data_IF_060749257656
#
_entry.id   IF_060749257656
#
_cell.length_a   1.000
_cell.length_b   1.000
_cell.length_c   1.000
_cell.angle_alpha   90.00
_cell.angle_beta   90.00
_cell.angle_gamma   90.00
#
_symmetry.space_group_name_H-M   'P 1'
#
loop_
_entity.id
_entity.type
_entity.pdbx_description
1 polymer ?
#
# COMPACT_ATOMS: atom_id res chain seq x y z
N UNK A 1 -8.89 -17.46 5.77
CA UNK A 1 -9.49 -17.91 4.84
C UNK A 1 -10.68 -19.05 5.26
N UNK A 2 -11.56 -18.77 5.74
CA UNK A 2 -12.24 -19.84 5.67
C UNK A 2 -13.99 -19.86 4.41
N UNK A 3 -14.07 -20.25 3.89
CA UNK A 3 -15.23 -20.18 2.72
C UNK A 3 -15.08 -19.13 1.63
N UNK A 4 -14.01 -18.81 0.81
CA UNK A 4 -13.74 -17.79 0.29
C UNK A 4 -13.71 -16.40 0.71
N UNK A 5 -13.53 -16.10 1.92
CA UNK A 5 -14.23 -15.10 2.91
C UNK A 5 -12.53 -14.61 3.50
N UNK A 6 -12.25 -13.40 3.60
CA UNK A 6 -11.55 -12.42 4.16
C UNK A 6 -12.06 -11.98 5.34
N UNK A 7 -11.50 -12.38 6.96
CA UNK A 7 -12.07 -11.47 7.97
C UNK A 7 -11.14 -10.86 8.66
N UNK A 8 -11.38 -9.99 9.67
CA UNK A 8 -10.22 -9.14 10.17
C UNK A 8 -9.59 -10.29 11.22
N UNK A 9 -8.27 -9.93 11.14
CA UNK A 9 -7.70 -11.22 11.92
C UNK A 9 -6.99 -10.03 13.20
N UNK A 10 -6.13 -8.71 12.84
CA UNK A 10 -6.09 -7.60 13.84
C UNK A 10 -6.02 -6.51 13.52
N UNK A 11 -6.32 -5.18 14.37
CA UNK A 11 -5.99 -3.81 13.64
C UNK A 11 -6.07 -2.81 14.64
N UNK A 12 -5.02 -2.03 14.30
CA UNK A 12 -4.85 -0.92 15.16
C UNK A 12 -5.47 0.22 14.53
N UNK A 13 -6.70 0.99 15.65
CA UNK A 13 -7.96 1.91 14.85
C UNK A 13 -7.73 3.50 15.68
N UNK A 14 -6.82 3.68 16.35
CA UNK A 14 -7.16 4.65 17.38
C UNK A 14 -8.56 5.25 18.08
N UNK A 15 -8.56 6.15 17.65
CA UNK A 15 -9.86 7.10 18.12
C UNK A 15 -11.03 6.10 17.05
N UNK A 16 -11.14 6.00 16.00
CA UNK A 16 -11.99 5.37 15.19
C UNK A 16 -12.63 4.23 15.91
N UNK A 17 -13.35 3.98 16.65
CA UNK A 17 -14.02 2.81 17.69
C UNK A 17 -15.28 2.38 16.91
N UNK A 18 -15.93 3.31 16.46
CA UNK A 18 -17.15 2.83 15.24
C UNK A 18 -16.37 2.07 14.13
N UNK A 19 -15.47 2.30 13.55
CA UNK A 19 -14.64 2.07 12.19
C UNK A 19 -14.13 0.57 12.69
N UNK A 20 -13.81 0.30 13.63
CA UNK A 20 -12.52 -1.02 14.31
C UNK A 20 -14.32 -1.83 14.55
N UNK A 21 -15.18 -1.74 15.08
CA UNK A 21 -16.94 -2.40 15.33
C UNK A 21 -17.31 -2.31 14.03
N UNK A 22 -17.52 -1.90 13.15
CA UNK A 22 -17.91 -2.55 11.95
C UNK A 22 -17.02 -3.03 11.07
N UNK A 23 -15.42 -2.99 11.15
CA UNK A 23 -14.30 -4.23 10.64
C UNK A 23 -14.33 -5.42 11.19
N UNK A 24 -14.30 -5.36 12.65
CA UNK A 24 -14.57 -6.73 13.09
C UNK A 24 -16.45 -7.46 12.85
N UNK A 25 -16.92 -6.87 12.09
CA UNK A 25 -17.92 -7.52 12.24
C UNK A 25 -18.25 -7.41 9.96
N UNK A 26 -17.18 -7.09 9.25
CA UNK A 26 -17.13 -7.23 7.63
C UNK A 26 -16.38 -8.23 7.62
N UNK A 27 -16.70 -8.86 6.49
CA UNK A 27 -16.77 -10.23 5.50
C UNK A 27 -15.93 -9.59 4.08
N UNK A 28 -14.90 -9.84 4.07
CA UNK A 28 -14.71 -9.55 2.20
C UNK A 28 -14.41 -10.87 1.39
N UNK A 29 -15.37 -10.74 0.61
CA UNK A 29 -15.54 -11.55 -0.39
C UNK A 29 -14.61 -11.29 -1.19
N UNK A 30 -13.85 -12.40 -1.79
CA UNK A 30 -12.77 -12.54 -2.61
C UNK A 30 -13.28 -11.13 -4.24
N UNK A 31 -12.15 -10.51 -4.20
CA UNK A 31 -12.62 -8.87 -5.62
C UNK A 31 -13.25 -8.04 -4.84
N UNK A 32 -14.26 -8.21 -4.05
CA UNK A 32 -14.71 -7.11 -3.13
C UNK A 32 -14.28 -6.30 -2.06
N UNK A 33 -14.16 -5.07 -2.33
CA UNK A 33 -13.49 -3.91 -1.21
C UNK A 33 -12.31 -3.73 -1.42
N UNK A 34 -11.20 -3.41 -0.52
CA UNK A 34 -9.98 -3.19 -0.59
C UNK A 34 -9.29 -4.68 -0.35
N UNK A 35 -9.50 -5.12 0.58
CA UNK A 35 -8.73 -6.66 1.01
C UNK A 35 -8.86 -7.53 0.30
N UNK A 36 -10.19 -7.29 -0.26
CA UNK A 36 -10.73 -8.95 -1.76
C UNK A 36 -10.25 -8.29 -2.71
N UNK A 37 -10.50 -7.25 -2.93
CA UNK A 37 -9.51 -6.80 -4.40
C UNK A 37 -8.02 -7.15 -4.66
N UNK A 38 -7.49 -6.72 -3.37
CA UNK A 38 -5.84 -7.22 -3.23
C UNK A 38 -5.54 -8.64 -3.34
N UNK A 39 -6.44 -9.44 -2.65
CA UNK A 39 -6.07 -10.78 -2.37
C UNK A 39 -6.73 -11.89 -3.77
N UNK A 40 -7.99 -10.97 -4.97
CA UNK A 40 -7.97 -11.06 -6.17
C UNK A 40 -6.89 -10.63 -7.05
N UNK A 41 -6.20 -9.66 -6.81
CA UNK A 41 -5.26 -9.48 -7.94
C UNK A 41 -3.98 -9.74 -7.51
N UNK A 42 -3.73 -10.25 -6.46
CA UNK A 42 -2.38 -10.75 -5.66
C UNK A 42 -1.25 -9.51 -5.86
N UNK A 43 -1.96 -8.34 -5.78
CA UNK A 43 -1.06 -7.10 -5.98
C UNK A 43 -1.36 -5.50 -5.13
N UNK A 44 -0.52 -4.66 -4.52
CA UNK A 44 -1.14 -3.63 -4.43
C UNK A 44 -2.19 -2.96 -4.77
N UNK A 45 -2.99 -2.39 -4.10
CA UNK A 45 -3.85 -1.47 -4.83
C UNK A 45 -3.84 -0.24 -3.95
N UNK A 46 -4.38 0.95 -4.17
CA UNK A 46 -4.09 2.34 -3.74
C UNK A 46 -5.59 3.10 -4.49
N UNK A 47 -6.50 3.14 -3.11
CA UNK A 47 -7.75 3.63 -3.07
C UNK A 47 -7.31 5.39 -2.43
N UNK A 48 -7.78 6.46 -3.39
CA UNK A 48 -7.81 7.81 -3.15
C UNK A 48 -9.00 8.35 -2.37
N UNK A 49 -9.89 7.78 -2.37
CA UNK A 49 -11.47 8.07 -1.97
C UNK A 49 -11.59 7.12 -1.14
N UNK A 50 -12.00 6.98 0.10
CA UNK A 50 -12.41 5.71 0.82
C UNK A 50 -13.90 6.06 0.82
N UNK A 51 -15.11 7.71 0.68
CA UNK A 51 -15.71 8.00 1.36
C UNK A 51 -16.55 7.81 -0.27
N UNK A 52 -16.51 7.85 -1.52
CA UNK A 52 -17.51 7.89 -2.20
C UNK A 52 -17.32 6.95 -3.32
N UNK A 53 -16.55 5.81 -2.82
CA UNK A 53 -16.24 4.82 -4.06
C UNK A 53 -17.14 3.31 -3.66
N UNK A 54 -18.00 2.88 -4.76
CA UNK A 54 -18.32 1.64 -4.62
C UNK A 54 -17.43 0.63 -4.38
N UNK A 55 -15.86 0.97 -4.47
CA UNK A 55 -15.25 -0.20 -4.39
C UNK A 55 -14.44 -0.41 -2.67
N UNK A 56 -14.99 0.51 -1.84
CA UNK A 56 -14.74 0.51 -0.64
C UNK A 56 -16.27 -0.35 0.21
N UNK A 57 -16.17 -1.31 0.56
CA UNK A 57 -17.22 -1.45 1.32
C UNK A 57 -17.97 -0.95 2.37
N UNK A 58 -16.86 -0.19 3.23
CA UNK A 58 -17.51 0.59 4.49
C UNK A 58 -16.73 1.66 4.37
N UNK A 59 -17.32 2.34 2.89
CA UNK A 59 -17.43 3.86 3.10
C UNK A 59 -18.08 4.61 3.50
N UNK A 60 -19.44 4.16 3.70
CA UNK A 60 -19.96 5.23 5.16
C UNK A 60 -19.44 5.62 6.35
N UNK A 61 -18.96 4.45 6.82
CA UNK A 61 -18.36 4.55 7.93
C UNK A 61 -16.85 4.91 8.10
N UNK A 62 -16.31 5.19 7.19
CA UNK A 62 -14.97 5.89 6.45
C UNK A 62 -15.10 7.04 6.62
N UNK A 63 -15.83 7.07 5.74
CA UNK A 63 -16.12 8.80 5.48
C UNK A 63 -16.18 9.81 6.92
N UNK A 64 -17.17 8.50 8.07
CA UNK A 64 -17.58 9.04 9.32
C UNK A 64 -16.06 9.33 9.80
N UNK A 65 -15.25 8.62 9.63
CA UNK A 65 -14.16 8.54 10.92
C UNK A 65 -13.11 9.32 9.62
N UNK A 66 -13.46 10.07 8.60
CA UNK A 66 -12.35 10.86 7.82
C UNK A 66 -11.87 10.32 7.47
N UNK A 67 -11.50 8.94 7.08
CA UNK A 67 -10.78 8.18 6.06
C UNK A 67 -10.96 8.64 4.79
N UNK A 68 -9.50 8.75 4.04
CA UNK A 68 -9.75 9.41 2.28
C UNK A 68 -8.43 8.30 1.83
N UNK A 69 -7.86 8.06 2.18
CA UNK A 69 -6.54 7.04 1.50
C UNK A 69 -6.54 5.73 1.94
N UNK A 70 -6.28 4.92 1.12
CA UNK A 70 -6.19 3.09 1.46
C UNK A 70 -5.27 2.88 0.65
N UNK A 71 -4.15 1.85 1.20
CA UNK A 71 -3.35 1.27 0.43
C UNK A 71 -3.64 0.01 1.38
N UNK A 72 -4.01 -1.13 0.08
CA UNK A 72 -3.80 -2.50 0.14
C UNK A 72 -2.50 -2.96 -0.19
N UNK A 73 -1.97 -4.42 0.61
CA UNK A 73 -0.88 -4.91 0.69
C UNK A 73 -0.69 -6.53 0.55
N UNK A 74 -0.72 -7.29 -0.35
CA UNK A 74 -1.27 -8.76 -0.18
C UNK A 74 0.36 -9.43 0.38
N UNK A 75 0.12 -10.30 1.21
CA UNK A 75 1.16 -11.09 2.10
C UNK A 75 0.99 -12.17 2.04
N UNK A 76 1.91 -13.30 0.72
CA UNK A 76 1.53 -14.73 0.79
C UNK A 76 2.24 -14.79 2.09
N UNK A 77 1.96 -16.49 2.24
CA UNK A 77 2.46 -16.62 3.77
C UNK A 77 2.71 -18.67 3.12
N UNK A 78 4.10 -19.02 3.97
CA UNK A 78 3.55 -20.68 3.41
C UNK A 78 2.33 -21.11 4.00
N UNK A 79 1.87 -22.38 2.88
CA UNK A 79 0.89 -23.44 3.11
C UNK A 79 -0.22 -22.29 2.77
N UNK A 80 -0.27 -21.60 1.71
CA UNK A 80 -1.38 -21.04 0.84
C UNK A 80 -2.28 -20.14 1.25
N UNK A 81 -2.10 -19.64 2.87
CA UNK A 81 -2.98 -18.48 3.01
C UNK A 81 -2.69 -16.90 2.61
N UNK A 82 -3.15 -16.35 2.70
CA UNK A 82 -3.00 -14.68 2.66
C UNK A 82 -3.71 -14.25 3.43
N UNK A 83 -2.52 -13.03 3.78
CA UNK A 83 -3.08 -12.34 5.16
C UNK A 83 -3.01 -10.79 3.43
N UNK A 84 -3.74 -9.72 4.07
CA UNK A 84 -3.59 -8.36 3.00
C UNK A 84 -3.56 -7.46 4.66
N UNK A 85 -2.84 -7.13 4.35
CA UNK A 85 -2.45 -5.69 4.94
C UNK A 85 -3.22 -4.06 4.75
N UNK A 86 -3.88 -3.61 5.44
CA UNK A 86 -4.74 -2.52 4.96
C UNK A 86 -4.41 -1.10 5.59
N UNK A 87 -3.48 -0.17 5.26
CA UNK A 87 -2.93 0.93 5.79
C UNK A 87 -4.02 2.06 5.20
N UNK A 88 -5.09 2.40 6.75
CA UNK A 88 -5.92 3.78 5.62
C UNK A 88 -5.42 4.83 7.08
N UNK A 89 -5.76 6.28 5.71
CA UNK A 89 -5.09 7.44 6.06
C UNK A 89 -6.22 8.28 6.73
N UNK A 90 -6.19 8.94 6.99
CA UNK A 90 -7.33 10.04 7.41
C UNK A 90 -6.40 11.74 7.12
N UNK A 91 -7.75 12.39 6.44
CA UNK A 91 -6.97 13.90 6.08
C UNK A 91 -6.43 14.70 7.13
N UNK A 92 -7.09 14.33 8.56
CA UNK A 92 -6.75 15.64 9.69
C UNK A 92 -5.80 14.99 10.45
N UNK A 93 -5.49 13.58 10.72
CA UNK A 93 -4.42 13.01 11.17
C UNK A 93 -3.85 11.77 10.34
N UNK A 94 -3.44 11.57 9.32
CA UNK A 94 -2.59 10.95 9.04
C UNK A 94 -1.51 10.05 8.70
N UNK A 95 -1.86 8.50 8.96
CA UNK A 95 -0.73 7.84 9.19
C UNK A 95 0.27 7.74 8.17
N UNK A 96 -0.13 8.43 7.03
CA UNK A 96 1.36 8.86 5.89
C UNK A 96 0.90 9.69 4.90
N UNK A 97 1.80 10.65 4.86
CA UNK A 97 1.68 11.67 3.74
C UNK A 97 2.04 11.23 2.06
N UNK A 98 2.54 10.25 2.13
CA UNK A 98 2.57 9.53 0.55
C UNK A 98 2.58 8.57 0.64
N UNK A 99 2.20 7.97 -0.01
CA UNK A 99 2.08 5.98 -0.51
C UNK A 99 2.39 6.06 -1.86
N UNK A 100 3.56 5.20 -2.67
CA UNK A 100 3.73 4.81 -3.62
C UNK A 100 4.26 3.08 -4.10
N UNK A 101 3.39 2.98 -5.16
CA UNK A 101 3.48 1.59 -5.40
C UNK A 101 4.33 1.93 -6.59
N UNK A 102 5.45 0.62 -6.67
CA UNK A 102 5.94 0.61 -7.59
C UNK A 102 6.40 -0.92 -8.80
N UNK A 103 6.45 -0.95 -9.80
CA UNK A 103 6.66 -2.24 -10.32
C UNK A 103 8.46 -2.67 -10.33
N UNK A 104 8.25 -3.33 -9.46
CA UNK A 104 10.13 -3.88 -9.45
C UNK A 104 10.48 -4.45 -10.75
N UNK A 105 9.33 -5.61 -11.33
CA UNK A 105 9.42 -6.10 -12.69
C UNK A 105 9.84 -5.43 -13.68
N UNK A 106 10.13 -4.34 -14.27
CA UNK A 106 10.50 -3.64 -15.03
C UNK A 106 12.09 -3.35 -15.05
N UNK A 107 12.71 -4.06 -13.61
CA UNK A 107 13.80 -3.55 -13.86
C UNK A 107 14.47 -4.66 -14.81
N UNK A 108 13.47 -6.00 -15.19
CA UNK A 108 14.19 -6.98 -15.31
C UNK A 108 13.90 -7.35 -17.40
N UNK A 109 12.96 -6.18 -17.68
CA UNK A 109 13.23 -5.72 -19.24
C UNK A 109 13.80 -4.87 -19.69
N UNK A 110 14.34 -4.95 -20.24
CA UNK A 110 15.24 -3.89 -21.25
C UNK A 110 16.35 -3.01 -21.24
N UNK A 111 16.85 -1.85 -21.67
CA UNK A 111 18.02 -1.13 -21.18
C UNK A 111 18.28 -0.50 -20.27
N UNK A 112 17.26 -0.34 -19.52
CA UNK A 112 17.11 0.53 -18.32
C UNK A 112 17.00 -0.10 -17.03
N UNK A 113 18.13 -0.97 -16.53
CA UNK A 113 16.95 -1.37 -15.16
C UNK A 113 16.85 -0.30 -14.10
N UNK A 114 15.42 -0.84 -13.76
CA UNK A 114 15.08 0.20 -12.58
C UNK A 114 13.68 -0.15 -11.90
N UNK A 115 13.17 -0.34 -10.37
CA UNK A 115 11.81 -0.21 -10.56
C UNK A 115 10.80 1.32 -11.17
N UNK A 116 10.17 1.03 -11.42
CA UNK A 116 8.75 2.24 -12.25
C UNK A 116 7.50 2.34 -11.30
N UNK A 117 7.46 3.38 -11.13
CA UNK A 117 6.39 4.16 -10.14
C UNK A 117 5.23 3.96 -11.05
N UNK A 118 4.14 3.10 -10.60
CA UNK A 118 2.99 3.10 -11.27
C UNK A 118 1.86 3.54 -10.84
N UNK A 119 1.77 3.96 -9.50
CA UNK A 119 0.64 4.53 -8.65
C UNK A 119 0.89 5.24 -7.51
N UNK A 120 0.20 6.15 -6.86
CA UNK A 120 0.63 7.25 -5.73
C UNK A 120 0.14 7.91 -5.75
N UNK A 121 0.22 8.84 -4.30
CA UNK A 121 -0.57 10.04 -4.15
C UNK A 121 0.36 10.68 -2.82
N UNK A 122 0.67 11.62 -2.79
CA UNK A 122 1.24 12.37 -1.93
C UNK A 122 0.12 13.54 -1.01
N UNK A 123 0.23 13.86 0.34
CA UNK A 123 -0.45 14.88 0.81
C UNK A 123 -0.63 16.54 0.00
N UNK A 124 0.66 16.80 -0.19
CA UNK A 124 1.13 17.93 -0.99
C UNK A 124 0.96 17.97 -2.34
N UNK A 125 1.68 17.03 -2.99
CA UNK A 125 1.69 16.98 -4.52
C UNK A 125 0.58 16.58 -5.44
N UNK A 126 -0.50 15.98 -4.46
CA UNK A 126 -1.73 15.22 -5.12
C UNK A 126 -1.36 13.43 -5.78
N UNK A 127 -1.70 13.42 -6.65
CA UNK A 127 -1.37 11.90 -7.15
C UNK A 127 -0.16 12.26 -8.23
N UNK A 128 0.82 11.23 -7.66
CA UNK A 128 2.53 10.98 -8.52
C UNK A 128 2.48 10.30 -9.45
N UNK A 129 1.88 9.57 -10.11
CA UNK A 129 1.90 8.86 -11.27
C UNK A 129 1.12 9.85 -12.36
N UNK A 130 2.24 9.88 -13.77
CA UNK A 130 1.50 10.44 -14.71
C UNK A 130 1.80 9.55 -15.87
N UNK A 131 1.30 9.50 -16.91
CA UNK A 131 1.36 8.55 -18.21
C UNK A 131 2.47 9.49 -18.90
N UNK A 132 2.62 10.74 -18.77
CA UNK A 132 3.84 11.30 -19.96
C UNK A 132 4.89 11.42 -19.24
N UNK A 133 5.07 11.46 -18.13
CA UNK A 133 6.26 11.27 -16.69
C UNK A 133 6.66 9.73 -16.20
N UNK A 134 7.14 9.34 -16.95
CA UNK A 134 7.85 7.75 -16.28
C UNK A 134 8.83 7.85 -15.18
N UNK A 135 8.34 7.45 -13.68
CA UNK A 135 9.59 8.06 -12.90
C UNK A 135 10.08 6.36 -12.45
N UNK A 136 11.50 6.55 -12.72
CA UNK A 136 11.98 5.07 -12.45
C UNK A 136 13.25 5.43 -11.76
N UNK A 137 13.48 4.59 -10.66
CA UNK A 137 14.94 4.44 -9.26
C UNK A 137 15.77 3.10 -9.87
N UNK A 138 16.75 3.58 -9.76
CA UNK A 138 17.81 2.29 -10.17
C UNK A 138 18.21 1.67 -8.64
N UNK A 139 18.44 0.28 -8.91
CA UNK A 139 19.09 -0.42 -7.63
C UNK A 139 19.77 0.25 -6.69
N UNK A 140 19.70 0.40 -5.62
CA UNK A 140 20.30 1.08 -4.02
C UNK A 140 20.56 2.36 -4.82
N UNK A 141 19.63 3.22 -5.37
CA UNK A 141 19.10 4.89 -5.24
C UNK A 141 18.22 4.87 -4.34
N UNK A 142 18.05 5.24 -3.08
CA UNK A 142 16.90 5.88 -2.15
C UNK A 142 16.61 4.35 -1.85
N UNK A 143 15.52 4.91 -0.75
CA UNK A 143 14.34 4.11 -0.19
C UNK A 143 14.51 2.88 -1.21
N UNK A 144 13.86 2.57 -2.49
CA UNK A 144 13.06 2.24 -3.52
C UNK A 144 14.22 1.21 -3.72
N UNK A 145 15.43 1.88 -4.19
CA UNK A 145 16.40 1.14 -4.94
C UNK A 145 17.01 0.38 -3.82
N UNK A 146 17.30 0.62 -2.55
CA UNK A 146 17.90 -0.23 -1.29
C UNK A 146 17.22 -1.71 -1.44
N UNK A 147 15.49 -1.50 -1.22
CA UNK A 147 14.64 -2.46 -1.37
C UNK A 147 14.62 -3.14 -2.84
N UNK A 148 14.75 -2.77 -3.46
CA UNK A 148 15.28 -3.41 -4.74
C UNK A 148 16.47 -4.13 -5.35
N UNK A 149 17.23 -3.70 -4.43
CA UNK A 149 18.60 -4.26 -4.52
C UNK A 149 18.59 -5.58 -3.63
N UNK A 150 18.36 -5.10 -2.46
CA UNK A 150 17.86 -6.13 -1.13
C UNK A 150 17.46 -7.34 -1.55
N UNK A 151 16.14 -7.11 -1.89
CA UNK A 151 14.73 -7.90 -1.54
C UNK A 151 14.47 -7.93 -0.48
N UNK A 152 14.81 -7.04 0.84
CA UNK A 152 14.51 -6.76 1.86
C UNK A 152 13.38 -5.36 2.62
N UNK A 153 12.55 -5.46 3.33
CA UNK A 153 12.25 -4.33 4.34
C UNK A 153 13.05 -3.04 4.45
N UNK A 154 12.61 -2.01 4.29
CA UNK A 154 13.83 -0.68 4.24
C UNK A 154 13.09 -0.06 5.50
N UNK A 155 12.97 0.32 6.52
CA UNK A 155 13.04 1.55 7.49
C UNK A 155 13.83 2.28 7.91
N UNK A 156 13.62 3.87 7.40
CA UNK A 156 14.09 4.96 7.83
C UNK A 156 14.07 5.64 8.60
N UNK A 157 14.47 6.21 9.59
CA UNK A 157 13.90 7.22 11.09
C UNK A 157 14.33 8.38 11.17
N UNK A 158 14.44 9.34 10.78
CA UNK A 158 15.65 10.65 11.61
C UNK A 158 16.72 10.69 10.51
N UNK A 159 17.14 9.74 9.54
CA UNK A 159 18.45 9.76 8.78
C UNK A 159 18.41 11.29 7.81
N UNK A 160 19.57 12.00 7.80
CA UNK A 160 19.91 12.59 6.93
C UNK A 160 20.07 12.37 5.31
N UNK A 161 19.30 11.74 4.47
CA UNK A 161 18.85 11.49 3.27
C UNK A 161 17.64 10.92 3.23
N UNK A 162 15.98 11.63 4.13
CA UNK A 162 15.00 11.31 4.17
C UNK A 162 14.51 12.25 2.85
N UNK A 163 13.98 12.03 2.00
CA UNK A 163 12.95 12.74 1.07
C UNK A 163 12.74 14.24 2.17
N UNK A 164 12.91 15.42 1.53
CA UNK A 164 12.78 16.81 2.61
C UNK A 164 11.60 16.83 3.65
N UNK A 165 10.99 16.83 4.84
CA UNK A 165 9.72 17.26 5.34
C UNK A 165 9.17 15.84 5.28
N UNK A 166 9.45 14.76 5.38
CA UNK A 166 9.26 13.23 5.84
C UNK A 166 10.27 12.88 7.37
N UNK A 167 9.48 12.61 8.38
CA UNK A 167 10.26 11.81 9.59
C UNK A 167 10.37 10.44 9.58
N UNK A 168 10.23 9.27 8.94
CA UNK A 168 10.06 8.68 8.61
C UNK A 168 9.81 8.08 6.78
N UNK A 169 10.03 6.43 6.94
CA UNK A 169 9.89 5.93 5.73
C UNK A 169 9.54 4.37 5.53
N UNK A 170 9.05 3.72 4.92
CA UNK A 170 9.06 1.94 5.25
C UNK A 170 9.20 2.35 3.88
N UNK A 171 9.52 1.18 3.31
CA UNK A 171 9.45 0.13 1.75
C UNK A 171 9.23 -1.18 2.25
N UNK A 172 8.59 -1.56 1.72
CA UNK A 172 8.29 -3.11 1.70
C UNK A 172 8.28 -4.01 -0.09
N UNK A 173 8.66 -4.76 -0.11
CA UNK A 173 9.00 -5.84 -0.93
C UNK A 173 7.75 -6.36 -1.23
N UNK A 174 7.14 -6.37 -2.34
CA UNK A 174 5.87 -7.83 -2.38
C UNK A 174 5.97 -8.85 -3.74
N UNK A 175 5.98 -9.92 -3.07
CA UNK A 175 6.74 -10.90 -3.98
C UNK A 175 5.28 -11.91 -4.49
N UNK A 176 5.38 -12.36 -5.47
CA UNK A 176 4.72 -13.27 -6.32
C UNK A 176 6.11 -14.34 -6.47
N UNK A 177 5.09 -15.28 -5.80
CA UNK A 177 6.30 -16.47 -5.79
C UNK A 177 7.64 -16.17 -5.29
N UNK A 178 8.23 -16.25 -6.09
CA UNK A 178 9.87 -15.97 -5.67
C UNK A 178 10.09 -14.58 -6.18
N UNK A 179 9.46 -14.24 -7.04
CA UNK A 179 10.02 -12.83 -7.99
C UNK A 179 9.22 -12.20 -6.96
N UNK A 180 10.06 -10.79 -6.81
CA UNK A 180 9.89 -9.39 -6.45
C UNK A 180 8.99 -8.79 -7.57
N UNK A 181 8.04 -8.48 -7.19
CA UNK A 181 6.68 -8.26 -8.57
C UNK A 181 6.72 -6.42 -8.00
N UNK A 182 6.48 -5.91 -7.07
CA UNK A 182 6.25 -4.52 -6.20
C UNK A 182 7.45 -4.45 -5.11
N UNK A 183 7.51 -2.68 -5.25
CA UNK A 183 7.61 -2.28 -3.94
C UNK A 183 6.74 -1.21 -3.56
N UNK A 184 5.81 -1.45 -2.40
CA UNK A 184 5.42 -0.27 -2.04
C UNK A 184 6.21 0.67 -0.91
N UNK A 185 5.73 2.40 -0.91
CA UNK A 185 6.48 2.79 0.08
C UNK A 185 5.18 3.36 0.59
N UNK A 186 5.53 3.98 2.29
CA UNK A 186 4.85 5.49 2.68
C UNK A 186 6.03 5.98 3.27
N UNK A 187 5.49 7.19 3.93
CA UNK A 187 5.90 8.20 4.23
C UNK A 187 5.62 9.28 5.15
N UNK A 188 5.99 8.90 6.70
CA UNK A 188 5.37 9.77 7.80
C UNK A 188 5.80 11.10 7.90
#
# INVERSE_FOLDING_TARGET
EQDGLLTLDDGYYGAAKHFEWVSQHTQFPKGQGLPGGVWAAMTPILLRDLGSGYRFIRAESAGKAGLTTGLGVPIPVPGGKTYVLTLLSARGTPIARRFEIWDARAARVGHSSGAVLVDGICAREGRLWDEEKERRVSAWQGLIGRVLGTGLPVLESGAPGLAAGYDSMVGLPVYRGSELAHIVAWYC
#
